data_IF_116978853393
#
_entry.id   IF_116978853393
#
_cell.length_a   1.000
_cell.length_b   1.000
_cell.length_c   1.000
_cell.angle_alpha   90.00
_cell.angle_beta   90.00
_cell.angle_gamma   90.00
#
_symmetry.space_group_name_H-M   'P 1'
#
loop_
_entity.id
_entity.type
_entity.pdbx_description
1 polymer ?
#
# COMPACT_ATOMS: atom_id res chain seq x y z
N UNK A 1 -15.23 18.62 6.82
CA UNK A 1 -14.67 18.19 5.50
C UNK A 1 -13.60 17.86 5.36
N UNK A 2 -13.13 16.71 4.79
CA UNK A 2 -11.63 16.79 4.16
C UNK A 2 -11.24 17.38 2.91
N UNK A 3 -9.91 18.43 2.98
CA UNK A 3 -9.54 19.28 2.09
C UNK A 3 -8.81 18.76 1.12
N UNK A 4 -8.26 17.23 1.26
CA UNK A 4 -7.15 16.87 0.59
C UNK A 4 -7.36 15.31 1.01
N UNK A 5 -7.40 14.34 0.01
CA UNK A 5 -7.82 12.78 0.40
C UNK A 5 -6.27 12.14 -0.51
N UNK A 6 -5.93 11.00 -0.36
CA UNK A 6 -5.34 10.01 -1.32
C UNK A 6 -6.65 8.60 -1.81
N UNK A 7 -6.51 8.26 -2.82
CA UNK A 7 -7.31 7.13 -2.87
C UNK A 7 -6.38 6.28 -3.93
N UNK A 8 -5.75 4.67 -2.68
CA UNK A 8 -4.80 3.90 -3.70
C UNK A 8 -5.56 3.17 -4.60
N UNK A 9 -4.91 2.76 -5.44
CA UNK A 9 -5.57 1.57 -6.28
C UNK A 9 -4.76 1.45 -7.34
N UNK A 10 -4.86 -0.20 -7.82
CA UNK A 10 -3.82 -0.99 -8.58
C UNK A 10 -4.91 -1.34 -10.13
N UNK A 11 -3.95 -0.85 -11.35
CA UNK A 11 -4.91 -1.27 -12.58
C UNK A 11 -5.30 -2.66 -12.56
N UNK A 12 -4.55 -3.46 -12.78
CA UNK A 12 -4.55 -5.02 -12.59
C UNK A 12 -5.86 -5.53 -11.50
N UNK A 13 -6.15 -4.76 -9.96
CA UNK A 13 -7.32 -5.37 -8.81
C UNK A 13 -8.43 -5.37 -9.71
N UNK A 14 -9.34 -5.66 -10.25
CA UNK A 14 -10.89 -5.77 -10.06
C UNK A 14 -11.67 -5.54 -8.77
N UNK A 15 -11.73 -3.86 -8.69
CA UNK A 15 -12.16 -3.38 -8.03
C UNK A 15 -13.67 -3.65 -7.44
N UNK A 16 -14.03 -4.35 -6.84
CA UNK A 16 -15.21 -5.01 -6.50
C UNK A 16 -15.97 -4.01 -5.46
N UNK A 17 -15.30 -3.28 -4.72
CA UNK A 17 -15.42 -2.40 -3.47
C UNK A 17 -14.92 -0.94 -3.67
N UNK A 18 -15.86 0.43 -3.13
CA UNK A 18 -15.15 1.64 -3.07
C UNK A 18 -14.19 0.98 -2.70
N UNK A 19 -13.06 2.38 -2.77
CA UNK A 19 -11.60 2.37 -2.45
C UNK A 19 -11.65 3.19 -1.43
N UNK A 20 -10.55 3.06 -0.55
CA UNK A 20 -10.60 3.16 0.87
C UNK A 20 -9.94 5.54 0.44
N UNK A 21 -10.60 6.60 0.85
CA UNK A 21 -10.04 7.56 1.01
C UNK A 21 -9.16 8.19 2.11
N UNK A 22 -7.97 8.09 2.15
CA UNK A 22 -6.55 8.22 3.28
C UNK A 22 -6.66 9.66 3.16
N UNK A 23 -6.62 10.37 4.19
CA UNK A 23 -6.19 11.93 5.11
C UNK A 23 -4.98 11.65 5.40
N UNK A 24 -3.91 12.25 5.28
CA UNK A 24 -2.01 12.66 5.95
C UNK A 24 -2.97 13.27 7.04
N UNK A 25 -2.88 12.50 8.73
CA UNK A 25 -2.96 13.19 9.51
C UNK A 25 -1.64 13.74 10.09
N UNK A 26 -0.72 12.67 10.47
CA UNK A 26 -0.04 12.51 11.23
C UNK A 26 1.28 13.31 10.18
N UNK A 27 1.02 13.27 9.05
CA UNK A 27 2.53 13.80 7.89
C UNK A 27 3.73 13.11 8.39
N UNK A 28 3.87 12.33 8.92
CA UNK A 28 5.10 11.58 9.37
C UNK A 28 5.69 10.96 7.88
N UNK A 29 4.81 10.93 7.03
CA UNK A 29 5.42 10.27 5.81
C UNK A 29 4.79 11.92 4.85
N UNK A 30 5.54 12.30 3.94
CA UNK A 30 4.92 13.52 2.88
C UNK A 30 4.15 13.00 2.12
N UNK A 31 4.14 11.66 1.47
CA UNK A 31 2.93 10.86 0.44
C UNK A 31 2.76 9.48 0.68
N UNK A 32 1.63 9.16 0.47
CA UNK A 32 1.61 7.74 1.03
C UNK A 32 2.21 6.59 -0.04
N UNK A 33 2.89 6.73 -1.11
CA UNK A 33 3.29 6.04 -1.51
C UNK A 33 4.83 5.63 -1.35
N UNK A 34 5.49 6.29 -0.53
CA UNK A 34 6.94 5.65 0.25
C UNK A 34 6.13 4.27 1.14
N UNK A 35 5.66 5.03 2.04
CA UNK A 35 5.22 3.79 3.28
C UNK A 35 4.16 2.71 2.29
N UNK A 36 3.71 2.99 1.34
CA UNK A 36 2.66 1.88 0.45
C UNK A 36 4.02 0.83 -0.03
N UNK A 37 4.98 1.55 -0.71
CA UNK A 37 6.00 0.51 -1.39
C UNK A 37 6.77 0.27 -0.72
N UNK A 38 7.22 0.41 0.43
CA UNK A 38 8.03 -0.48 1.44
C UNK A 38 6.95 -1.66 2.19
N UNK A 39 5.96 -1.10 2.38
CA UNK A 39 4.91 -2.62 3.14
C UNK A 39 4.64 -3.51 1.61
N UNK A 40 4.75 -3.44 0.57
CA UNK A 40 4.96 -4.11 -0.73
C UNK A 40 5.96 -5.06 -1.29
N UNK A 41 7.01 -4.11 -0.82
CA UNK A 41 8.64 -4.98 -0.94
C UNK A 41 8.66 -5.95 0.35
N UNK A 42 8.34 -5.19 1.71
CA UNK A 42 8.01 -5.93 2.65
C UNK A 42 7.52 -7.28 2.38
N UNK A 43 5.95 -7.74 1.45
CA UNK A 43 5.24 -8.79 1.80
C UNK A 43 5.84 -9.41 0.45
N UNK A 44 6.32 -8.85 -0.65
CA UNK A 44 6.95 -9.36 -1.37
C UNK A 44 8.28 -10.36 -1.09
N UNK A 45 8.89 -9.34 -0.51
CA UNK A 45 10.34 -10.23 0.35
C UNK A 45 9.69 -11.44 1.41
N UNK A 46 8.89 -11.43 2.44
CA UNK A 46 8.63 -12.04 3.59
C UNK A 46 7.88 -13.36 2.98
N UNK A 47 6.49 -12.64 2.32
CA UNK A 47 5.14 -13.87 1.87
C UNK A 47 5.30 -13.92 0.37
N UNK A 48 5.95 -13.78 -0.31
CA UNK A 48 6.00 -14.08 -2.17
C UNK A 48 4.27 -13.06 -2.35
N UNK A 49 3.85 -12.32 -1.89
CA UNK A 49 2.62 -11.56 -2.08
C UNK A 49 2.30 -10.35 -2.62
N UNK A 50 1.79 -9.72 -3.61
CA UNK A 50 1.57 -8.24 -3.22
C UNK A 50 0.00 -8.08 -2.59
N UNK A 51 0.18 -6.79 -1.78
CA UNK A 51 -1.29 -6.52 -1.10
C UNK A 51 -2.22 -5.79 -2.11
N UNK A 52 -3.21 -5.81 -1.87
CA UNK A 52 -4.57 -5.01 -2.80
C UNK A 52 -4.21 -4.11 -2.27
N UNK A 53 -4.89 -2.91 -3.06
CA UNK A 53 -4.92 -1.04 -2.49
C UNK A 53 -5.95 -1.38 -1.30
N UNK A 54 -7.00 -1.93 -1.31
CA UNK A 54 -7.55 -1.39 0.10
C UNK A 54 -6.56 -2.68 1.35
N UNK A 55 -6.10 -3.52 1.41
CA UNK A 55 -5.29 -3.85 2.37
C UNK A 55 -3.97 -2.45 2.96
N UNK A 56 -3.35 -2.06 1.62
CA UNK A 56 -2.49 -1.17 1.60
C UNK A 56 -2.54 0.03 2.30
N UNK A 57 -4.50 0.49 2.26
CA UNK A 57 -4.98 1.46 2.82
C UNK A 57 -5.47 1.34 3.71
N UNK A 58 -5.57 0.08 4.64
CA UNK A 58 -5.43 -0.43 5.67
C UNK A 58 -4.51 0.09 6.79
N UNK A 59 -3.50 -0.97 6.64
CA UNK A 59 -2.13 -1.10 6.92
C UNK A 59 -1.08 0.65 6.65
N UNK A 60 -1.84 1.42 6.04
CA UNK A 60 -1.02 3.08 6.19
C UNK A 60 -2.29 3.73 7.21
N UNK A 61 -3.31 3.34 7.41
CA UNK A 61 -3.89 3.88 8.49
C UNK A 61 -3.77 3.27 9.71
N UNK A 62 -3.32 2.06 9.82
CA UNK A 62 -2.73 1.63 11.01
C UNK A 62 -1.50 2.21 11.52
N UNK A 63 -0.46 2.15 10.46
CA UNK A 63 0.65 1.97 10.72
C UNK A 63 1.18 3.30 10.81
N UNK A 64 1.29 4.24 9.99
CA UNK A 64 1.29 5.38 9.02
C UNK A 64 0.54 6.86 9.35
N UNK A 65 0.05 6.76 10.67
CA UNK A 65 -0.61 8.04 10.69
C UNK A 65 -1.58 8.83 9.61
N UNK A 66 -2.47 7.52 8.93
CA UNK A 66 -3.35 7.97 7.84
C UNK A 66 -4.38 8.14 8.95
N UNK A 67 -5.88 8.49 8.06
CA UNK A 67 -6.71 8.36 8.42
C UNK A 67 -8.31 7.78 7.26
N UNK A 68 -9.07 6.81 7.46
CA UNK A 68 -9.83 6.70 6.48
C UNK A 68 -10.85 7.66 6.35
N UNK A 69 -11.24 8.11 5.32
CA UNK A 69 -12.40 9.32 5.54
C UNK A 69 -13.85 8.97 4.71
N UNK A 70 -14.71 9.35 5.09
CA UNK A 70 -16.10 9.63 3.94
C UNK A 70 -15.77 10.26 2.87
N UNK A 71 -15.10 11.34 2.42
CA UNK A 71 -15.50 12.43 1.49
C UNK A 71 -14.34 13.34 2.00
N UNK A 72 -13.63 13.81 0.63
CA UNK A 72 -12.66 15.13 0.20
C UNK A 72 -12.89 15.81 -0.92
N UNK A 73 -12.62 17.14 -0.83
CA UNK A 73 -12.95 17.87 -1.87
C UNK A 73 -12.15 17.60 -2.82
N UNK A 74 -10.47 17.89 -2.93
CA UNK A 74 -9.94 17.12 -3.65
C UNK A 74 -9.50 15.34 -3.22
N UNK A 75 -9.40 14.54 -4.19
CA UNK A 75 -8.98 13.36 -4.29
C UNK A 75 -7.70 12.89 -5.08
N UNK A 76 -6.39 12.79 -4.57
CA UNK A 76 -5.20 12.65 -5.30
C UNK A 76 -5.31 10.86 -5.77
N UNK A 77 -5.15 10.50 -6.87
CA UNK A 77 -5.43 8.63 -7.47
C UNK A 77 -4.13 8.51 -7.33
N UNK A 78 -3.65 7.68 -6.62
CA UNK A 78 -2.04 7.26 -6.52
C UNK A 78 -2.53 5.63 -7.03
N UNK A 79 -1.43 5.51 -8.13
CA UNK A 79 -1.36 4.06 -8.78
C UNK A 79 -0.20 2.94 -7.94
N UNK A 80 -0.25 2.40 -6.81
CA UNK A 80 0.72 1.42 -6.26
C UNK A 80 1.66 0.55 -7.02
N UNK A 81 1.09 0.22 -8.31
CA UNK A 81 1.66 -0.45 -9.35
C UNK A 81 2.78 0.29 -9.92
N UNK A 82 2.28 1.58 -10.81
CA UNK A 82 3.40 2.69 -11.05
C UNK A 82 4.51 2.67 -9.97
N UNK A 83 4.30 3.36 -8.61
CA UNK A 83 4.71 3.43 -8.14
C UNK A 83 6.17 2.25 -7.31
N UNK A 84 5.41 1.28 -7.39
CA UNK A 84 6.15 -0.10 -6.80
C UNK A 84 7.03 -0.46 -8.58
N UNK A 85 6.90 0.04 -9.36
CA UNK A 85 7.65 0.00 -10.39
C UNK A 85 8.55 0.51 -10.77
N UNK A 86 8.32 2.30 -10.60
CA UNK A 86 9.05 3.73 -10.44
C UNK A 86 10.35 3.41 -9.32
N UNK A 87 10.28 2.37 -8.53
CA UNK A 87 10.55 2.89 -6.87
C UNK A 87 12.24 2.17 -6.74
N UNK A 88 13.03 3.17 -6.25
CA UNK A 88 14.58 2.63 -6.11
C UNK A 88 13.84 1.89 -5.20
N UNK A 89 14.21 0.40 -5.34
CA UNK A 89 14.09 -0.37 -4.72
C UNK A 89 14.84 -0.91 -3.00
N UNK A 90 16.12 -1.10 -3.81
CA UNK A 90 16.79 -1.28 -2.17
C UNK A 90 16.77 0.23 -1.04
N UNK A 91 16.68 1.38 -1.46
CA UNK A 91 16.85 2.44 -0.93
C UNK A 91 15.30 2.51 0.12
N UNK A 92 14.15 1.96 -0.28
CA UNK A 92 12.95 1.97 0.25
C UNK A 92 12.68 0.35 1.11
N UNK A 93 13.20 -0.48 0.40
CA UNK A 93 13.38 -1.78 1.18
C UNK A 93 14.27 -1.49 2.53
N UNK A 94 15.36 -1.05 2.58
CA UNK A 94 16.03 -1.11 3.77
C UNK A 94 15.99 0.67 4.58
N UNK A 95 15.22 1.26 4.31
CA UNK A 95 14.28 2.08 5.04
C UNK A 95 13.82 2.08 6.78
N UNK A 96 14.59 2.10 7.48
CA UNK A 96 14.41 1.35 8.60
C UNK A 96 13.59 2.78 9.49
N UNK A 97 13.30 3.84 9.13
CA UNK A 97 12.15 5.25 9.25
C UNK A 97 11.10 4.79 8.82
N UNK A 98 10.78 3.69 8.25
CA UNK A 98 9.54 2.86 7.67
C UNK A 98 8.77 1.49 8.60
N UNK A 99 9.99 1.16 9.44
CA UNK A 99 9.68 -0.09 10.11
C UNK A 99 9.12 0.33 11.17
N UNK A 100 8.10 -0.70 11.41
CA UNK A 100 6.89 -0.42 12.49
C UNK A 100 6.51 -1.45 12.95
N UNK A 101 6.70 -1.80 14.17
CA UNK A 101 6.24 -2.80 15.91
C UNK A 101 5.07 -3.28 15.14
N UNK A 102 5.08 -4.66 14.61
CA UNK A 102 4.22 -5.71 14.18
C UNK A 102 3.31 -5.62 13.35
N UNK A 103 4.15 -4.90 12.61
CA UNK A 103 3.63 -4.81 10.63
C UNK A 103 3.89 -5.81 9.44
N UNK A 104 4.60 -6.65 10.12
CA UNK A 104 5.37 -8.07 9.61
C UNK A 104 3.96 -8.60 9.87
N UNK A 105 3.42 -8.98 10.90
CA UNK A 105 2.06 -9.87 11.57
C UNK A 105 1.20 -9.32 11.02
N UNK A 106 0.81 -8.04 10.58
CA UNK A 106 -0.33 -7.44 10.10
C UNK A 106 -0.11 -7.72 8.73
N UNK A 107 0.69 -7.27 7.82
CA UNK A 107 0.88 -8.23 6.72
C UNK A 107 0.40 -9.49 6.38
N UNK A 108 1.12 -10.51 6.90
CA UNK A 108 0.74 -12.31 7.14
C UNK A 108 -1.02 -12.72 7.73
N UNK A 109 -1.26 -11.62 8.58
CA UNK A 109 -3.00 -11.77 8.97
C UNK A 109 -3.70 -11.64 7.73
N UNK A 110 -3.25 -10.60 5.95
CA UNK A 110 -3.85 -10.33 5.00
C UNK A 110 -3.91 -11.49 4.11
N UNK A 111 -3.19 -12.64 4.60
CA UNK A 111 -3.00 -13.75 3.56
C UNK A 111 -3.90 -14.46 3.91
N UNK A 112 -4.90 -15.20 2.83
CA UNK A 112 -4.71 -15.14 1.86
C UNK A 112 -5.75 -14.06 0.77
N UNK A 113 -6.67 -13.09 2.06
CA UNK A 113 -7.94 -12.57 2.10
C UNK A 113 -7.77 -11.23 0.61
N UNK A 114 -6.54 -10.66 1.50
CA UNK A 114 -6.52 -9.38 0.56
C UNK A 114 -5.04 -8.98 0.05
N UNK A 115 -4.91 -10.16 -0.98
CA UNK A 115 -3.66 -10.19 -1.66
C UNK A 115 -4.38 -10.18 -3.40
N UNK A 116 -3.62 -9.24 -3.84
CA UNK A 116 -3.36 -9.60 -5.41
C UNK A 116 -2.70 -11.13 -5.84
N UNK A 117 -3.60 -11.21 -5.94
CA UNK A 117 -2.83 -13.14 -6.53
C UNK A 117 -2.27 -12.52 -8.17
N UNK A 118 -1.50 -12.28 -8.40
CA UNK A 118 -0.52 -12.53 -9.81
C UNK A 118 -0.92 -13.15 -10.08
N UNK A 119 -1.60 -13.36 -11.68
CA UNK A 119 -1.64 -14.87 -12.12
C UNK A 119 -0.56 -14.61 -13.30
N UNK A 120 0.10 -14.20 -13.26
CA UNK A 120 1.41 -14.10 -13.86
C UNK A 120 2.69 -14.45 -12.33
N UNK A 121 1.96 -15.98 -12.71
CA UNK A 121 3.44 -16.97 -12.36
C UNK A 121 4.66 -16.45 -13.03
N UNK A 122 4.97 -15.98 -11.96
CA UNK A 122 6.62 -16.38 -11.75
C UNK A 122 6.74 -17.32 -13.39
N UNK A 123 7.12 -16.52 -14.28
CA UNK A 123 7.75 -16.80 -15.52
C UNK A 123 9.50 -17.40 -15.54
N UNK A 124 9.06 -18.42 -14.97
CA UNK A 124 10.72 -19.43 -14.58
C UNK A 124 11.31 -19.16 -16.06
N UNK A 125 11.80 -17.93 -16.17
CA UNK A 125 13.18 -17.87 -17.36
C UNK A 125 14.33 -19.11 -17.43
N UNK A 126 14.07 -19.95 -18.29
CA UNK A 126 14.72 -21.37 -18.14
C UNK A 126 15.62 -21.01 -18.66
#
# INVERSE_FOLDING_TARGET
>A
MTKHAYQLFNPIEQVVRPLPLLNNVTQETAHPMVPAVYIQLQAEALFGVRLSAVRLSSLLAQFYGYRIVGAAEYVERVDVRLAREEAETDEVYHNEALARDGLVSAIRQSIPGDVVTLSERLVVVN
#
